data_IF_247395859332
#
_entry.id   IF_247395859332
#
_cell.length_a   1.000
_cell.length_b   1.000
_cell.length_c   1.000
_cell.angle_alpha   90.00
_cell.angle_beta   90.00
_cell.angle_gamma   90.00
#
_symmetry.space_group_name_H-M   'P 1'
#
loop_
_entity.id
_entity.type
_entity.pdbx_description
1 polymer ?
#
# COMPACT_ATOMS: atom_id res chain seq x y z
N UNK A 1 -47.37 -9.58 -26.40
CA UNK A 1 -46.91 -9.08 -25.28
C UNK A 1 -46.48 -7.37 -26.52
N UNK A 2 -47.30 -6.27 -25.25
CA UNK A 2 -47.76 -4.78 -26.11
C UNK A 2 -46.24 -4.10 -25.97
N UNK A 3 -46.09 -3.27 -27.25
CA UNK A 3 -44.89 -2.51 -27.55
C UNK A 3 -44.70 -1.65 -26.06
N UNK A 4 -45.73 -1.64 -25.39
CA UNK A 4 -45.34 -0.84 -24.04
C UNK A 4 -44.51 -1.63 -23.07
N UNK A 5 -45.10 -2.79 -22.80
CA UNK A 5 -44.60 -3.78 -22.13
C UNK A 5 -43.30 -3.97 -22.78
N UNK A 6 -42.91 -4.69 -23.34
CA UNK A 6 -41.48 -4.58 -24.17
C UNK A 6 -40.32 -3.28 -24.08
N UNK A 7 -40.92 -1.85 -24.10
CA UNK A 7 -40.28 -0.31 -23.87
C UNK A 7 -39.86 -0.70 -22.25
N UNK A 8 -41.08 -1.30 -21.31
CA UNK A 8 -41.13 -1.20 -20.30
C UNK A 8 -39.84 -2.11 -19.40
N UNK A 9 -39.75 -3.15 -19.92
CA UNK A 9 -38.68 -4.12 -20.12
C UNK A 9 -37.30 -3.85 -20.14
N UNK A 10 -37.22 -2.57 -21.74
CA UNK A 10 -35.49 -2.71 -21.96
C UNK A 10 -34.99 -1.21 -20.88
N UNK A 11 -35.96 -0.68 -20.63
CA UNK A 11 -36.07 0.80 -19.81
C UNK A 11 -35.54 0.02 -18.53
N UNK A 12 -36.19 -1.30 -18.03
CA UNK A 12 -36.03 -1.72 -16.22
C UNK A 12 -34.60 -1.72 -17.01
N UNK A 13 -34.08 -2.94 -18.19
CA UNK A 13 -32.84 -3.57 -17.91
C UNK A 13 -31.95 -2.41 -18.46
N UNK A 14 -32.20 -1.32 -18.90
CA UNK A 14 -30.85 -0.23 -19.37
C UNK A 14 -30.82 0.54 -17.64
N UNK A 15 -32.06 0.38 -16.94
CA UNK A 15 -31.02 0.99 -15.61
C UNK A 15 -31.22 -0.09 -14.09
N UNK A 16 -31.14 -1.35 -14.22
CA UNK A 16 -30.83 -2.16 -13.34
C UNK A 16 -29.41 -2.80 -13.91
N UNK A 17 -29.42 -3.24 -15.33
CA UNK A 17 -27.83 -3.85 -15.58
C UNK A 17 -26.58 -2.32 -15.12
N UNK A 18 -27.11 -1.51 -15.37
CA UNK A 18 -25.89 -0.14 -14.84
C UNK A 18 -25.80 -0.78 -12.76
N UNK A 19 -26.89 -0.54 -12.70
CA UNK A 19 -26.93 -0.28 -10.56
C UNK A 19 -26.72 -1.52 -10.44
N UNK A 20 -26.83 -3.17 -11.53
CA UNK A 20 -26.55 -4.48 -10.60
C UNK A 20 -24.86 -4.63 -10.65
N UNK A 21 -24.21 -3.83 -11.83
CA UNK A 21 -22.62 -3.47 -12.14
C UNK A 21 -22.02 -2.73 -10.83
N UNK A 22 -22.71 -1.99 -10.65
CA UNK A 22 -22.22 -1.44 -9.68
C UNK A 22 -22.08 -1.85 -8.38
N UNK A 23 -23.22 -1.92 -7.91
CA UNK A 23 -23.67 -3.05 -6.62
C UNK A 23 -22.02 -4.44 -6.47
N UNK A 24 -22.31 -4.77 -7.63
CA UNK A 24 -21.65 -6.13 -8.03
C UNK A 24 -19.76 -5.87 -7.72
N UNK A 25 -19.19 -4.92 -8.43
CA UNK A 25 -17.85 -4.22 -8.03
C UNK A 25 -17.87 -3.67 -6.59
N UNK A 26 -18.84 -3.39 -6.20
CA UNK A 26 -18.39 -2.56 -4.79
C UNK A 26 -18.70 -3.56 -3.98
N UNK A 27 -19.50 -4.59 -4.03
CA UNK A 27 -19.66 -6.27 -2.77
C UNK A 27 -18.18 -6.80 -3.03
N UNK A 28 -17.58 -6.91 -4.37
CA UNK A 28 -16.66 -7.53 -4.65
C UNK A 28 -15.21 -6.77 -3.88
N UNK A 29 -15.37 -5.71 -3.44
CA UNK A 29 -14.35 -5.39 -2.59
C UNK A 29 -13.53 -5.53 -1.09
N UNK A 30 -14.67 -5.89 -0.86
CA UNK A 30 -14.44 -6.70 0.62
C UNK A 30 -14.04 -8.28 0.49
N UNK A 31 -14.29 -8.59 -0.57
CA UNK A 31 -13.98 -9.87 -0.98
C UNK A 31 -12.66 -9.82 -0.94
N UNK A 32 -12.02 -8.94 -2.11
CA UNK A 32 -10.54 -8.87 -2.56
C UNK A 32 -9.79 -8.68 -1.52
N UNK A 33 -10.26 -7.63 -0.92
CA UNK A 33 -9.15 -7.35 0.44
C UNK A 33 -9.11 -8.48 1.70
N UNK A 34 -10.28 -9.39 1.66
CA UNK A 34 -10.35 -10.78 2.65
C UNK A 34 -10.43 -11.83 2.05
N UNK A 35 -9.37 -12.21 1.13
CA UNK A 35 -9.61 -13.34 -0.23
C UNK A 35 -9.59 -14.69 0.65
N UNK A 36 -9.49 -15.04 1.71
CA UNK A 36 -9.48 -15.72 2.63
C UNK A 36 -8.68 -16.05 3.96
N UNK A 37 -8.21 -17.15 3.97
CA UNK A 37 -7.25 -17.68 5.18
C UNK A 37 -5.87 -17.11 4.46
N UNK A 38 -5.04 -16.66 4.91
CA UNK A 38 -3.30 -16.76 4.48
C UNK A 38 -2.77 -18.28 4.53
N UNK A 39 -2.20 -18.29 3.15
CA UNK A 39 -1.01 -19.11 2.92
C UNK A 39 -0.10 -19.13 3.75
N UNK A 40 0.61 -17.98 3.92
CA UNK A 40 1.45 -18.39 5.40
C UNK A 40 1.60 -16.88 6.24
N UNK A 41 2.44 -16.29 7.20
CA UNK A 41 2.27 -15.75 7.74
C UNK A 41 3.46 -15.32 8.40
N UNK A 42 4.39 -14.18 8.45
CA UNK A 42 5.45 -13.79 9.05
C UNK A 42 5.24 -12.31 10.18
N UNK A 43 5.68 -12.90 11.04
CA UNK A 43 5.69 -11.95 12.62
C UNK A 43 6.59 -10.51 12.57
N UNK A 44 6.61 -9.58 12.77
CA UNK A 44 7.64 -8.75 12.93
C UNK A 44 7.81 -7.94 13.80
N UNK A 45 8.33 -7.34 14.93
CA UNK A 45 8.40 -6.10 16.07
C UNK A 45 9.42 -5.11 15.32
N UNK A 46 8.57 -3.93 15.35
CA UNK A 46 8.77 -2.48 14.95
C UNK A 46 9.03 -2.03 16.57
N UNK A 47 10.12 -1.43 16.53
CA UNK A 47 10.59 -0.70 17.70
C UNK A 47 10.93 0.71 17.38
N UNK A 48 10.11 1.83 17.49
CA UNK A 48 10.22 3.18 17.52
C UNK A 48 10.64 3.50 18.97
N UNK A 49 11.95 4.28 19.11
CA UNK A 49 12.74 4.92 20.13
C UNK A 49 14.03 5.39 19.44
N UNK A 50 14.08 7.14 20.38
CA UNK A 50 15.22 7.45 20.16
C UNK A 50 14.80 8.64 18.81
N UNK A 51 13.53 8.50 18.71
CA UNK A 51 12.97 9.31 17.16
C UNK A 51 13.30 8.31 16.19
N UNK A 52 13.96 7.08 16.08
CA UNK A 52 14.03 6.06 14.81
C UNK A 52 13.43 4.74 14.88
N UNK A 53 13.25 4.33 13.76
CA UNK A 53 12.61 2.67 13.96
C UNK A 53 13.38 1.45 13.84
N UNK A 54 13.59 0.85 14.51
CA UNK A 54 13.76 -0.65 14.36
C UNK A 54 12.90 -1.87 13.93
N UNK A 55 13.73 -2.57 13.06
CA UNK A 55 12.96 -3.72 12.94
C UNK A 55 13.58 -4.98 13.19
N UNK A 56 12.91 -5.97 13.78
CA UNK A 56 13.43 -7.34 14.37
C UNK A 56 12.50 -8.46 14.02
N UNK A 57 12.64 -9.45 14.34
CA UNK A 57 11.97 -10.68 13.93
C UNK A 57 11.74 -11.35 15.57
N UNK A 58 10.80 -11.87 16.30
CA UNK A 58 10.14 -11.89 17.22
C UNK A 58 11.63 -12.32 18.23
N UNK A 59 12.43 -13.65 17.72
CA UNK A 59 13.73 -13.77 18.26
C UNK A 59 14.72 -12.98 18.44
N UNK A 60 14.91 -12.35 17.13
CA UNK A 60 16.07 -10.88 17.78
C UNK A 60 15.11 -10.21 18.76
N UNK A 61 13.91 -9.98 18.96
CA UNK A 61 13.51 -8.66 19.80
C UNK A 61 13.08 -9.69 21.55
N UNK A 62 13.20 -10.72 21.19
CA UNK A 62 13.62 -11.22 22.47
C UNK A 62 14.69 -11.31 23.23
N UNK A 63 15.94 -11.38 22.29
CA UNK A 63 17.07 -11.32 22.13
C UNK A 63 17.72 -9.94 23.10
N UNK A 64 16.86 -8.91 22.94
CA UNK A 64 17.34 -7.61 23.31
C UNK A 64 17.38 -7.39 25.18
N UNK A 65 18.55 -8.16 25.43
CA UNK A 65 18.59 -7.63 27.01
C UNK A 65 18.85 -6.17 27.04
N UNK A 66 17.66 -5.73 27.96
CA UNK A 66 17.61 -4.37 28.46
C UNK A 66 16.37 -3.66 28.75
N UNK A 67 16.17 -2.71 29.59
CA UNK A 67 15.01 -1.78 29.71
C UNK A 67 15.41 -1.05 28.49
N UNK A 68 13.98 -0.94 27.65
CA UNK A 68 13.86 -0.10 26.58
C UNK A 68 14.23 1.43 26.94
N UNK A 69 15.00 2.40 26.25
CA UNK A 69 14.94 3.61 26.90
C UNK A 69 13.40 4.45 26.86
N UNK A 70 13.18 4.95 27.89
CA UNK A 70 11.93 5.75 28.14
C UNK A 70 11.12 6.42 26.67
N UNK A 71 9.42 5.88 26.84
CA UNK A 71 9.14 6.95 25.18
C UNK A 71 9.44 5.53 24.29
N UNK A 72 10.00 4.46 24.79
CA UNK A 72 10.44 3.56 23.24
C UNK A 72 8.63 3.01 22.98
N UNK A 73 8.08 3.00 22.08
CA UNK A 73 6.86 1.92 21.27
C UNK A 73 6.98 0.79 20.52
N UNK A 74 6.27 -0.44 20.68
CA UNK A 74 6.39 -1.71 19.83
C UNK A 74 5.21 -1.80 19.32
N UNK A 75 5.56 -2.03 18.26
CA UNK A 75 4.54 -2.25 16.62
C UNK A 75 4.27 -3.82 16.49
N UNK A 76 3.74 -4.63 16.75
CA UNK A 76 3.46 -5.97 16.20
C UNK A 76 2.55 -6.14 15.02
N UNK A 77 3.39 -6.28 13.76
CA UNK A 77 2.98 -6.50 12.68
C UNK A 77 3.11 -8.16 11.89
N UNK A 78 2.29 -8.26 11.06
CA UNK A 78 2.26 -9.29 10.58
C UNK A 78 2.00 -9.61 8.77
N UNK A 79 3.25 -9.79 8.27
CA UNK A 79 3.17 -10.41 7.24
C UNK A 79 2.05 -11.06 6.62
N UNK A 80 1.48 -11.06 5.89
CA UNK A 80 0.60 -12.19 5.19
C UNK A 80 0.30 -12.78 3.61
N UNK A 81 0.97 -13.75 3.53
CA UNK A 81 0.49 -14.69 1.99
C UNK A 81 -0.34 -14.84 1.46
N UNK A 82 -0.91 -14.15 0.47
CA UNK A 82 -2.10 -15.01 -0.37
C UNK A 82 -1.52 -15.51 -1.69
N UNK A 83 -0.43 -15.60 -2.02
CA UNK A 83 0.20 -15.70 -3.71
C UNK A 83 0.66 -17.05 -3.22
N UNK A 84 2.36 -16.95 -2.85
CA UNK A 84 3.20 -17.66 -3.17
C UNK A 84 3.22 -18.98 -1.63
N UNK A 85 2.79 -18.55 -0.73
CA UNK A 85 2.95 -18.79 0.64
C UNK A 85 4.11 -18.16 1.87
N UNK A 86 4.62 -17.43 1.36
CA UNK A 86 6.13 -16.43 0.98
C UNK A 86 5.48 -15.27 1.40
N UNK A 87 5.28 -14.63 2.81
CA UNK A 87 4.63 -12.87 2.90
C UNK A 87 5.81 -12.11 2.24
N UNK A 88 6.93 -12.34 2.35
CA UNK A 88 8.47 -11.58 2.16
C UNK A 88 8.69 -11.53 0.47
N UNK A 89 8.21 -12.83 -0.18
CA UNK A 89 7.84 -13.00 -1.67
C UNK A 89 7.26 -12.24 -2.28
N UNK A 90 5.78 -12.38 -1.59
CA UNK A 90 4.71 -11.74 -2.08
C UNK A 90 5.21 -9.95 -2.35
N UNK A 91 5.37 -9.42 -1.59
CA UNK A 91 5.39 -8.41 -0.56
C UNK A 91 6.82 -7.78 -2.09
N UNK A 92 7.73 -8.46 -2.44
CA UNK A 92 8.75 -8.00 -2.94
C UNK A 92 8.29 -8.33 -4.58
N UNK A 93 7.37 -9.42 -4.98
CA UNK A 93 7.43 -9.84 -6.36
C UNK A 93 6.11 -8.18 -6.62
N UNK A 94 5.06 -8.09 -5.45
CA UNK A 94 3.98 -7.19 -5.89
C UNK A 94 4.32 -5.70 -6.22
N UNK A 95 5.30 -5.59 -5.27
CA UNK A 95 6.31 -4.28 -5.46
C UNK A 95 7.51 -3.87 -6.90
N UNK A 96 8.25 -4.73 -7.35
CA UNK A 96 9.32 -5.08 -7.99
C UNK A 96 8.57 -5.32 -9.55
N UNK A 97 7.63 -5.61 -9.39
CA UNK A 97 6.64 -6.52 -10.74
C UNK A 97 6.74 -4.91 -12.48
N UNK A 98 6.82 -4.89 -13.30
CA UNK A 98 6.46 -4.29 -14.73
C UNK A 98 5.04 -3.67 -14.22
N UNK A 99 4.75 -2.43 -14.18
CA UNK A 99 3.43 -1.92 -14.45
C UNK A 99 3.22 -0.64 -15.04
N UNK A 100 1.83 -0.26 -15.56
CA UNK A 100 1.85 0.70 -16.32
C UNK A 100 1.62 2.00 -15.79
N UNK A 101 1.34 2.01 -14.63
CA UNK A 101 1.22 2.92 -13.80
C UNK A 101 1.30 2.19 -12.65
N UNK A 102 0.86 3.12 -11.76
CA UNK A 102 0.96 3.21 -10.08
C UNK A 102 -0.35 4.06 -9.21
N UNK A 103 -1.37 3.51 -8.41
CA UNK A 103 -1.61 4.38 -8.04
C UNK A 103 -1.69 4.20 -5.60
N UNK A 104 -1.30 5.46 -5.68
CA UNK A 104 -1.40 5.50 -3.67
C UNK A 104 -2.70 5.66 -3.55
N UNK A 105 -3.27 5.19 -2.56
CA UNK A 105 -4.71 5.30 -2.03
C UNK A 105 -4.69 5.53 -0.53
N UNK A 106 -4.80 6.95 -0.60
CA UNK A 106 -4.27 7.43 1.16
C UNK A 106 -5.07 7.16 1.78
N UNK A 107 -6.22 6.54 1.51
CA UNK A 107 -7.64 6.52 2.65
C UNK A 107 -8.78 7.15 2.80
N UNK A 108 -9.58 7.01 3.24
CA UNK A 108 -11.04 7.92 3.74
C UNK A 108 -10.71 9.16 3.11
N UNK A 109 -11.47 9.73 2.40
CA UNK A 109 -11.63 11.34 2.01
C UNK A 109 -11.67 12.07 3.47
N UNK A 110 -11.78 11.66 4.91
CA UNK A 110 -11.56 12.23 5.89
C UNK A 110 -10.10 12.64 6.08
N UNK A 111 -9.29 12.34 5.18
CA UNK A 111 -7.46 12.53 5.40
C UNK A 111 -7.55 13.44 4.60
N UNK A 112 -8.44 14.63 3.85
CA UNK A 112 -8.82 15.83 3.52
C UNK A 112 -8.09 16.90 4.80
N UNK A 113 -8.58 16.21 5.79
CA UNK A 113 -9.26 17.38 7.36
C UNK A 113 -7.22 17.80 7.90
N UNK A 114 -6.63 16.57 7.37
CA UNK A 114 -4.88 17.07 8.03
C UNK A 114 -4.30 17.84 7.49
N UNK A 115 -5.54 18.53 6.85
CA UNK A 115 -4.94 19.65 5.50
C UNK A 115 -5.85 21.13 6.61
N UNK A 116 -6.89 20.63 6.54
CA UNK A 116 -8.19 22.29 6.96
C UNK A 116 -8.47 22.23 8.24
N UNK A 117 -8.58 21.15 8.56
CA UNK A 117 -9.08 20.84 10.04
C UNK A 117 -8.03 19.66 10.83
N UNK A 118 -7.18 19.44 11.16
CA UNK A 118 -6.76 18.51 11.91
C UNK A 118 -7.38 17.60 13.14
N UNK A 119 -8.26 18.54 13.55
CA UNK A 119 -8.72 18.46 15.18
C UNK A 119 -10.08 17.50 14.57
N UNK A 120 -10.38 17.17 13.76
CA UNK A 120 -11.06 16.83 12.81
C UNK A 120 -11.00 14.89 12.69
N UNK A 121 -9.77 14.67 12.40
CA UNK A 121 -9.46 13.47 12.10
C UNK A 121 -9.01 12.47 13.09
N UNK A 122 -9.82 11.36 12.98
CA UNK A 122 -9.70 10.36 13.82
C UNK A 122 -8.54 9.87 14.56
N UNK A 123 -7.26 10.16 13.55
CA UNK A 123 -5.86 9.98 13.88
C UNK A 123 -5.23 10.82 13.90
N UNK A 124 -3.27 10.48 13.81
CA UNK A 124 -2.47 11.45 13.61
C UNK A 124 -2.50 11.57 12.47
N UNK A 125 -2.58 13.14 12.07
CA UNK A 125 -1.85 13.36 10.78
C UNK A 125 -0.56 13.94 10.42
N UNK A 126 0.20 13.69 11.69
CA UNK A 126 1.77 13.74 11.30
C UNK A 126 2.04 12.33 10.89
N UNK A 127 1.72 11.43 11.75
CA UNK A 127 1.76 10.02 11.24
C UNK A 127 1.48 9.44 9.97
N UNK A 128 0.18 9.94 9.76
CA UNK A 128 -0.81 9.88 8.57
C UNK A 128 0.11 9.85 7.04
N UNK A 129 0.49 11.47 7.29
CA UNK A 129 1.21 12.16 6.37
C UNK A 129 2.93 11.62 6.13
N UNK A 130 3.19 11.39 6.51
CA UNK A 130 4.71 10.49 6.66
C UNK A 130 4.88 9.39 6.05
N UNK A 131 3.90 8.29 6.73
CA UNK A 131 3.63 7.12 6.03
C UNK A 131 2.98 7.16 4.51
N UNK A 132 2.50 8.15 4.31
CA UNK A 132 2.19 8.41 2.57
C UNK A 132 3.06 8.93 1.82
N UNK A 133 4.27 9.97 1.98
CA UNK A 133 5.13 10.08 2.13
C UNK A 133 6.18 9.35 1.73
N UNK A 134 6.52 8.51 3.02
CA UNK A 134 7.17 7.65 2.93
C UNK A 134 7.05 6.20 2.02
N UNK A 135 5.63 5.69 1.83
CA UNK A 135 5.75 5.00 0.75
C UNK A 135 5.46 5.15 -0.63
N UNK A 136 4.55 6.60 -0.98
CA UNK A 136 4.98 7.09 -2.09
C UNK A 136 6.54 7.43 -2.57
N UNK A 137 7.22 7.69 -2.15
CA UNK A 137 8.56 7.53 -2.90
C UNK A 137 9.15 6.37 -2.65
N UNK A 138 8.73 5.61 -1.82
CA UNK A 138 9.35 4.31 -2.13
C UNK A 138 9.03 3.73 -3.14
N UNK A 139 7.42 3.57 -3.43
CA UNK A 139 7.26 2.56 -4.92
C UNK A 139 7.48 3.90 -6.15
N UNK A 140 7.17 4.99 -5.82
CA UNK A 140 8.12 5.63 -6.95
C UNK A 140 9.89 5.26 -7.31
N UNK A 141 10.52 5.35 -6.42
CA UNK A 141 12.08 4.75 -6.76
C UNK A 141 11.86 3.56 -7.36
N UNK A 142 10.93 2.87 -6.86
CA UNK A 142 11.11 1.18 -7.53
C UNK A 142 10.53 1.26 -9.06
N UNK A 143 9.78 2.03 -8.99
CA UNK A 143 8.76 2.08 -10.54
C UNK A 143 9.80 3.32 -11.51
N UNK A 144 10.57 4.23 -11.02
CA UNK A 144 11.45 4.56 -11.68
C UNK A 144 12.72 4.17 -12.29
N UNK A 145 13.18 2.78 -11.50
CA UNK A 145 14.32 1.66 -11.51
C UNK A 145 13.87 1.23 -13.04
N UNK A 146 12.50 0.85 -12.67
CA UNK A 146 11.87 -0.16 -14.24
C UNK A 146 12.09 0.65 -15.57
N UNK A 147 11.62 2.42 -15.63
CA UNK A 147 12.03 2.42 -16.53
C UNK A 147 13.62 3.49 -16.98
N UNK A 148 14.29 3.33 -15.86
CA UNK A 148 16.03 4.13 -16.03
C UNK A 148 16.57 2.56 -17.17
N UNK A 149 16.37 0.96 -16.42
CA UNK A 149 16.97 -0.09 -16.61
C UNK A 149 15.90 -0.56 -18.77
N UNK A 150 14.72 0.57 -18.65
CA UNK A 150 14.49 0.25 -20.09
C UNK A 150 14.71 1.28 -20.81
N UNK A 151 15.51 2.45 -20.62
CA UNK A 151 15.79 3.64 -21.23
C UNK A 151 17.20 2.82 -21.83
N UNK A 152 17.96 2.53 -20.69
CA UNK A 152 19.64 1.98 -20.83
C UNK A 152 19.40 0.76 -21.61
N UNK A 153 18.56 -0.05 -21.91
CA UNK A 153 18.09 -0.96 -22.94
C UNK A 153 18.05 -0.38 -24.03
N UNK A 154 17.25 0.74 -24.10
CA UNK A 154 17.15 1.69 -25.71
C UNK A 154 18.32 2.35 -26.43
N UNK A 155 19.39 2.21 -25.23
CA UNK A 155 20.52 2.70 -25.67
C UNK A 155 20.57 4.53 -25.14
N UNK A 156 19.92 4.95 -23.90
CA UNK A 156 20.13 6.09 -23.53
C UNK A 156 21.07 6.40 -22.57
N UNK A 157 21.70 7.29 -22.80
CA UNK A 157 22.78 7.90 -21.55
C UNK A 157 22.71 7.91 -20.33
N UNK A 158 23.49 8.08 -19.44
CA UNK A 158 22.61 7.69 -18.05
C UNK A 158 21.99 8.76 -17.40
N UNK A 159 22.45 9.87 -17.93
CA UNK A 159 21.83 11.44 -17.67
C UNK A 159 20.13 11.25 -18.25
N UNK A 160 19.89 10.91 -19.69
CA UNK A 160 18.87 10.78 -19.96
C UNK A 160 18.08 9.82 -19.72
N UNK A 161 18.48 8.57 -19.23
CA UNK A 161 17.98 7.52 -18.72
C UNK A 161 16.80 7.94 -17.43
N UNK A 162 18.13 8.50 -16.67
CA UNK A 162 17.37 9.56 -15.18
C UNK A 162 16.17 10.35 -16.01
N UNK A 163 16.11 11.29 -16.45
CA UNK A 163 15.29 11.65 -17.04
C UNK A 163 14.27 11.25 -17.53
N UNK A 164 14.54 9.79 -18.30
CA UNK A 164 13.18 9.48 -19.03
C UNK A 164 12.70 8.73 -18.12
N UNK A 165 13.39 8.40 -17.06
CA UNK A 165 12.54 7.36 -15.83
C UNK A 165 11.26 8.53 -15.15
N UNK A 166 12.69 9.79 -14.84
CA UNK A 166 11.77 10.67 -13.95
C UNK A 166 10.22 11.32 -14.50
N UNK A 167 10.10 11.36 -15.78
CA UNK A 167 9.18 12.06 -16.62
C UNK A 167 8.19 10.52 -16.46
N UNK A 168 8.63 9.22 -16.93
CA UNK A 168 7.71 8.39 -16.99
C UNK A 168 7.01 7.96 -15.86
N UNK A 169 7.65 8.16 -14.72
CA UNK A 169 7.05 7.89 -13.71
C UNK A 169 6.02 8.99 -12.88
N UNK A 170 6.46 10.62 -13.11
CA UNK A 170 5.49 11.34 -13.11
C UNK A 170 4.07 10.93 -13.75
N UNK A 171 4.28 10.73 -15.37
CA UNK A 171 3.43 10.90 -15.90
C UNK A 171 2.20 9.38 -15.52
N UNK A 172 2.73 8.43 -14.77
CA UNK A 172 2.21 7.18 -14.18
C UNK A 172 1.64 7.39 -12.65
N UNK A 173 2.06 8.37 -11.79
CA UNK A 173 1.36 8.32 -10.54
C UNK A 173 0.73 8.85 -10.43
N UNK A 174 -0.71 8.30 -9.85
CA UNK A 174 -2.06 8.60 -9.72
C UNK A 174 -1.87 8.46 -7.95
N UNK A 175 -2.90 9.51 -7.34
CA UNK A 175 -2.99 9.68 -5.81
C UNK A 175 -4.73 9.75 -6.21
N UNK A 176 -5.15 8.74 -5.10
CA UNK A 176 -6.69 8.47 -4.76
C UNK A 176 -7.01 8.82 -3.28
N UNK A 177 -8.36 8.88 -2.72
CA UNK A 177 -8.84 8.46 -1.79
C UNK A 177 -9.48 7.08 -2.08
N UNK A 178 -9.79 6.49 -0.98
CA UNK A 178 -10.91 5.35 -0.60
C UNK A 178 -12.31 5.36 -0.54
N UNK A 179 -12.59 6.30 -1.69
CA UNK A 179 -14.15 6.23 -2.37
C UNK A 179 -14.55 5.45 -2.80
N UNK A 180 -16.02 5.79 -3.19
CA UNK A 180 -16.71 4.50 -3.26
C UNK A 180 -16.68 3.95 -5.16
N UNK A 181 -16.09 5.07 -5.87
CA UNK A 181 -15.63 4.64 -6.98
C UNK A 181 -14.41 3.82 -6.62
N UNK A 182 -13.17 4.20 -5.77
CA UNK A 182 -11.68 3.51 -5.95
C UNK A 182 -12.40 1.88 -5.42
N UNK A 183 -12.92 2.31 -4.31
CA UNK A 183 -13.32 0.78 -3.87
C UNK A 183 -14.02 -0.22 -5.15
N UNK A 184 -15.17 0.37 -5.60
CA UNK A 184 -15.63 -0.35 -6.71
C UNK A 184 -14.56 -0.67 -7.96
N UNK A 185 -13.35 0.45 -8.38
CA UNK A 185 -12.77 0.06 -9.19
C UNK A 185 -11.70 -1.50 -8.54
N UNK A 186 -11.45 -1.18 -7.61
CA UNK A 186 -10.54 -2.17 -6.76
C UNK A 186 -11.32 -3.36 -6.84
N UNK A 187 -12.62 -3.21 -7.08
CA UNK A 187 -13.53 -4.77 -6.87
C UNK A 187 -13.49 -5.61 -7.79
N UNK A 188 -13.82 -4.65 -8.80
CA UNK A 188 -14.01 -4.94 -10.54
C UNK A 188 -12.70 -5.21 -10.86
N UNK A 189 -11.58 -5.16 -10.64
CA UNK A 189 -10.30 -5.58 -11.23
C UNK A 189 -9.49 -4.65 -11.73
N UNK A 190 -9.94 -3.28 -11.76
CA UNK A 190 -9.35 -2.04 -12.46
C UNK A 190 -8.08 -1.36 -11.75
N UNK A 191 -8.18 -1.41 -10.58
CA UNK A 191 -7.53 -0.96 -9.31
C UNK A 191 -6.80 -2.69 -8.86
N UNK A 192 -5.63 -2.36 -8.89
CA UNK A 192 -4.59 -3.36 -7.93
C UNK A 192 -4.51 -4.77 -8.89
N UNK A 193 -4.25 -5.11 -9.93
CA UNK A 193 -4.02 -5.80 -11.03
C UNK A 193 -2.21 -5.97 -12.06
N UNK A 194 -2.26 -7.13 -12.92
CA UNK A 194 -0.76 -7.16 -13.47
C UNK A 194 -0.78 -5.89 -14.28
N UNK A 195 -1.42 -5.06 -14.71
CA UNK A 195 -1.05 -3.79 -14.86
C UNK A 195 -1.04 -2.42 -14.29
N UNK A 196 -1.77 -2.42 -13.37
CA UNK A 196 -1.60 -1.43 -12.45
C UNK A 196 -1.54 -1.67 -10.83
N UNK A 197 -0.52 -1.32 -10.77
CA UNK A 197 -0.17 -1.18 -8.86
C UNK A 197 -0.66 -0.14 -8.21
N UNK A 198 -1.57 -0.87 -6.99
CA UNK A 198 -2.10 -0.12 -6.09
C UNK A 198 -2.18 -0.41 -5.18
N UNK A 199 -1.24 0.61 -3.87
CA UNK A 199 -1.13 0.59 -2.48
C UNK A 199 -2.17 1.39 -2.23
N UNK A 200 -2.97 0.55 -0.82
CA UNK A 200 -3.76 0.93 -0.06
C UNK A 200 -3.77 0.83 1.42
N UNK A 201 -3.82 2.55 1.39
CA UNK A 201 -3.51 2.64 3.14
C UNK A 201 -5.00 2.81 3.90
N UNK A 202 -4.79 1.53 4.67
CA UNK A 202 -6.01 1.60 5.31
C UNK A 202 -5.50 1.89 6.93
N UNK A 203 -6.09 2.77 7.43
CA UNK A 203 -5.88 3.18 8.94
C UNK A 203 -6.93 2.90 9.94
N UNK A 204 -6.85 4.12 10.93
CA UNK A 204 -8.50 4.41 11.96
C UNK A 204 -9.63 5.02 11.06
N UNK A 205 -9.19 5.69 10.10
CA UNK A 205 -10.35 6.41 9.90
C UNK A 205 -11.48 5.62 9.07
N UNK A 206 -10.42 4.43 8.45
CA UNK A 206 -10.88 3.35 7.57
C UNK A 206 -11.27 2.28 8.47
N UNK A 207 -11.33 2.41 9.64
CA UNK A 207 -11.60 0.92 10.45
C UNK A 207 -10.58 0.36 10.62
N UNK A 208 -9.43 0.31 10.65
CA UNK A 208 -8.59 -1.32 9.75
C UNK A 208 -8.41 -1.80 11.27
N UNK A 209 -8.15 -3.51 10.92
CA UNK A 209 -8.42 -4.26 11.99
C UNK A 209 -7.35 -4.90 12.68
N UNK A 210 -6.51 -4.98 11.69
CA UNK A 210 -5.54 -5.52 11.91
C UNK A 210 -3.70 -4.48 11.77
N UNK A 211 -2.91 -5.06 12.31
CA UNK A 211 -1.37 -4.48 12.05
C UNK A 211 -1.03 -5.55 11.21
N UNK A 212 -0.97 -4.71 9.85
CA UNK A 212 -0.63 -6.25 8.64
C UNK A 212 -0.25 -5.57 7.37
N UNK A 213 0.77 -6.00 6.49
CA UNK A 213 0.94 -5.84 5.78
C UNK A 213 0.46 -7.29 4.70
N UNK A 214 -0.11 -6.70 3.51
CA UNK A 214 -0.49 -7.90 2.48
C UNK A 214 -0.77 -7.84 1.07
N UNK A 215 -0.29 -8.66 0.08
CA UNK A 215 -0.99 -8.75 -1.03
C UNK A 215 -1.64 -9.59 -1.34
N UNK A 216 -3.51 -9.21 -1.41
CA UNK A 216 -4.07 -10.33 -1.75
C UNK A 216 -4.14 -10.88 -3.39
N UNK A 217 -3.64 -10.16 -4.10
CA UNK A 217 -3.58 -10.23 -5.37
C UNK A 217 -2.08 -9.63 -6.12
N UNK A 218 -1.76 -10.11 -7.53
CA UNK A 218 -0.92 -9.14 -8.12
C UNK A 218 -1.63 -7.92 -8.22
N UNK A 219 -0.50 -6.79 -7.87
CA UNK A 219 -0.57 -5.71 -8.11
C UNK A 219 -1.42 -4.75 -7.17
N UNK A 220 -2.38 -5.53 -6.25
CA UNK A 220 -2.89 -4.96 -4.87
C UNK A 220 -1.81 -5.08 -3.76
N UNK A 221 -1.56 -3.97 -3.08
CA UNK A 221 -0.43 -4.02 -1.79
C UNK A 221 -1.61 -3.30 -0.86
N UNK A 222 -1.59 -4.35 0.41
CA UNK A 222 -2.44 -3.05 1.27
C UNK A 222 -2.01 -3.27 2.91
N UNK A 223 -1.63 -2.28 3.02
CA UNK A 223 -1.16 -1.56 4.23
C UNK A 223 -2.33 -1.12 5.17
N UNK A 224 -2.45 -2.08 6.54
CA UNK A 224 -3.73 -2.08 7.73
C UNK A 224 -2.90 -1.46 8.58
N UNK A 225 -3.32 -0.65 9.30
CA UNK A 225 -2.44 -0.03 10.84
C UNK A 225 -3.85 0.24 11.60
N UNK A 226 -4.05 -0.17 12.94
CA UNK A 226 -4.67 0.14 14.00
C UNK A 226 -4.64 2.00 14.19
N UNK A 227 -3.62 2.28 14.01
CA UNK A 227 -3.31 3.99 14.47
C UNK A 227 -2.43 4.31 12.51
N UNK A 228 -2.10 5.44 13.00
CA UNK A 228 -1.03 5.80 11.85
C UNK A 228 0.27 5.52 12.40
N UNK A 229 -0.04 5.66 13.79
CA UNK A 229 1.95 4.81 13.91
C UNK A 229 2.33 3.93 13.67
N UNK A 230 1.30 2.89 13.55
CA UNK A 230 1.50 1.56 13.18
C UNK A 230 1.02 1.49 11.98
N UNK A 231 1.01 2.76 10.99
CA UNK A 231 0.75 2.50 9.88
C UNK A 231 2.10 2.93 9.23
N UNK A 232 2.83 3.98 9.64
CA UNK A 232 4.16 4.52 9.41
C UNK A 232 5.49 3.47 9.76
N UNK A 233 5.31 2.69 10.90
CA UNK A 233 5.95 1.50 11.11
C UNK A 233 5.84 0.34 10.27
N UNK A 234 4.78 0.15 9.61
CA UNK A 234 4.71 -0.99 8.65
C UNK A 234 5.12 -0.69 7.07
N UNK A 235 5.17 0.60 7.30
CA UNK A 235 6.32 1.45 5.80
C UNK A 235 7.57 1.06 6.14
N UNK A 236 8.23 1.28 7.24
CA UNK A 236 9.67 1.10 8.07
C UNK A 236 9.77 -0.38 7.64
N UNK A 237 8.90 -0.97 8.25
CA UNK A 237 9.33 -2.74 8.03
C UNK A 237 9.04 -3.10 6.46
N UNK A 238 8.75 -2.55 5.42
CA UNK A 238 8.08 -3.01 3.92
C UNK A 238 10.13 -1.92 3.48
N UNK A 239 10.36 -0.94 3.43
CA UNK A 239 11.79 -0.32 3.20
C UNK A 239 12.83 -1.02 3.38
N UNK A 240 12.77 -1.94 5.32
CA UNK A 240 13.27 -2.74 5.79
C UNK A 240 13.75 -4.20 4.51
N UNK A 241 12.40 -5.15 4.53
CA UNK A 241 12.41 -6.23 3.87
C UNK A 241 13.06 -6.00 2.80
N UNK A 242 12.41 -5.26 1.95
CA UNK A 242 12.77 -4.74 0.22
C UNK A 242 14.35 -3.88 0.18
N UNK A 243 14.95 -3.67 0.87
CA UNK A 243 15.73 -3.27 1.19
C UNK A 243 16.27 -1.90 0.69
N UNK A 244 15.06 -1.49 0.97
CA UNK A 244 15.36 -0.04 0.14
C UNK A 244 15.88 1.14 1.23
N UNK A 245 17.18 1.78 0.34
CA UNK A 245 17.93 3.18 1.00
C UNK A 245 17.51 4.40 0.62
N UNK A 246 17.15 5.10 1.45
CA UNK A 246 16.96 6.74 1.20
C UNK A 246 18.43 7.20 0.32
N UNK A 247 18.40 8.39 0.10
CA UNK A 247 19.56 8.91 -0.72
C UNK A 247 20.14 9.54 0.98
N UNK A 248 21.52 9.82 1.14
CA UNK A 248 22.44 10.02 2.05
C UNK A 248 21.22 10.96 3.23
N UNK A 249 21.22 10.36 4.26
CA UNK A 249 20.98 11.32 5.80
C UNK A 249 19.42 11.16 6.30
N UNK A 250 18.54 9.99 5.58
CA UNK A 250 17.20 9.98 6.60
C UNK A 250 17.05 8.40 6.55
N UNK A 251 17.87 7.62 6.14
CA UNK A 251 17.56 6.12 6.35
C UNK A 251 17.55 5.46 7.83
N UNK A 252 16.48 4.78 8.18
CA UNK A 252 16.17 4.41 9.50
C UNK A 252 17.25 3.70 10.03
N UNK A 253 18.19 3.34 10.90
CA UNK A 253 19.70 2.65 10.77
C UNK A 253 19.32 1.57 11.08
N UNK A 254 19.38 0.54 9.80
CA UNK A 254 19.54 -0.83 10.05
C UNK A 254 20.48 -1.55 10.90
N UNK A 255 19.41 -1.97 12.04
CA UNK A 255 21.06 -2.70 12.59
C UNK A 255 20.85 -4.14 12.75
N UNK A 256 21.58 -4.38 11.64
CA UNK A 256 21.49 -5.95 11.35
C UNK A 256 22.46 -6.45 12.49
N UNK A 257 21.83 -6.99 13.43
CA UNK A 257 22.72 -7.86 14.73
C UNK A 257 22.91 -8.85 14.17
N UNK A 258 24.70 -8.87 12.89
CA UNK A 258 25.67 -9.63 12.73
C UNK A 258 27.07 -8.99 12.91
N UNK A 259 27.18 -8.62 14.03
CA UNK A 259 28.18 -7.51 14.87
C UNK A 259 28.44 -7.68 16.17
#
# INVERSE_FOLDING_TARGET
MSKKAIALIIALLVVLAPLSYLAYGYSQFSKVLNPGKPKGESNYVVLYSGGQFYVFTPQQYQNLHGSLPPGSKTFNITLKSYITGSPEVDLNLTLRSFYDRFVIVLGNPSVKECKTNPELYPGSCQFRTAAVTEISALVSSIFSMNYYLKAREKGYDNNSAKEYAYEQTQLRHDVAYLSFWTKFEIGRGALGNEKVLTVLLIGPAEGAKCNCVYAPRKGLLVIEGKTDETLRAEIVLIENIIGFQWPEGKNPQIVSATG
#
